data_IF_363767169675
#
_entry.id   IF_363767169675
#
_cell.length_a   1.000
_cell.length_b   1.000
_cell.length_c   1.000
_cell.angle_alpha   90.00
_cell.angle_beta   90.00
_cell.angle_gamma   90.00
#
_symmetry.space_group_name_H-M   'P 1'
#
loop_
_entity.id
_entity.type
_entity.pdbx_description
1 polymer ?
#
# COMPACT_ATOMS: atom_id res chain seq x y z
N UNK A 1 8.56 -55.05 -30.80
CA UNK A 1 8.90 -54.26 -30.03
C UNK A 1 9.50 -52.88 -30.14
N UNK A 2 7.78 -51.79 -30.17
CA UNK A 2 8.81 -50.43 -30.38
C UNK A 2 8.65 -49.74 -29.24
N UNK A 3 9.54 -48.94 -29.08
CA UNK A 3 9.72 -48.53 -28.00
C UNK A 3 9.06 -47.03 -28.10
N UNK A 4 8.33 -46.15 -27.42
CA UNK A 4 7.49 -44.95 -27.22
C UNK A 4 8.42 -43.96 -26.62
N UNK A 5 8.91 -43.35 -27.29
CA UNK A 5 10.11 -42.51 -26.39
C UNK A 5 8.70 -41.35 -26.02
N UNK A 6 8.59 -41.41 -25.35
CA UNK A 6 7.76 -39.91 -23.99
C UNK A 6 8.75 -38.84 -24.08
N UNK A 7 7.95 -37.84 -24.85
CA UNK A 7 9.16 -36.52 -24.70
C UNK A 7 8.14 -35.61 -23.59
N UNK A 8 8.81 -35.71 -22.95
CA UNK A 8 8.36 -34.29 -22.24
C UNK A 8 8.77 -33.03 -22.48
N UNK A 9 7.70 -32.47 -22.89
CA UNK A 9 7.55 -31.01 -23.06
C UNK A 9 8.06 -30.12 -21.50
N UNK A 10 9.36 -29.88 -20.71
CA UNK A 10 9.50 -28.76 -20.37
C UNK A 10 8.76 -27.51 -20.55
N UNK A 11 7.39 -27.48 -20.03
CA UNK A 11 7.13 -25.79 -20.52
C UNK A 11 7.74 -24.61 -19.28
N UNK A 12 8.58 -24.35 -19.74
CA UNK A 12 9.17 -23.08 -18.50
C UNK A 12 8.11 -21.86 -18.65
N UNK A 13 7.26 -22.24 -17.81
CA UNK A 13 6.66 -21.10 -17.35
C UNK A 13 7.10 -19.81 -16.91
N UNK A 14 7.12 -18.61 -17.62
CA UNK A 14 7.65 -17.04 -17.55
C UNK A 14 7.97 -16.97 -15.58
N UNK A 15 8.68 -16.98 -15.01
CA UNK A 15 8.32 -16.81 -13.68
C UNK A 15 7.98 -15.02 -13.51
N UNK A 16 6.72 -14.80 -13.49
CA UNK A 16 5.86 -13.70 -13.16
C UNK A 16 6.55 -13.70 -11.95
N UNK A 17 7.15 -12.23 -12.04
CA UNK A 17 7.39 -11.50 -10.79
C UNK A 17 6.57 -10.95 -10.27
N UNK A 18 6.14 -11.51 -9.52
CA UNK A 18 4.42 -10.15 -8.52
C UNK A 18 4.89 -8.95 -7.89
N UNK A 19 5.06 -7.75 -8.54
CA UNK A 19 5.07 -6.24 -8.14
C UNK A 19 4.11 -6.40 -6.94
N UNK A 20 4.73 -6.16 -5.83
CA UNK A 20 4.40 -5.61 -4.92
C UNK A 20 3.03 -4.29 -4.84
N UNK A 21 1.99 -4.87 -5.00
CA UNK A 21 0.88 -3.87 -5.72
C UNK A 21 -0.26 -4.20 -4.67
N UNK A 22 -0.46 -2.54 -4.42
CA UNK A 22 -2.01 -2.71 -3.43
C UNK A 22 -2.62 -1.52 -3.93
N UNK A 23 -4.15 -2.14 -3.90
CA UNK A 23 -5.08 -1.23 -4.10
C UNK A 23 -6.02 -0.51 -3.34
N UNK A 24 -6.46 0.60 -2.98
CA UNK A 24 -7.31 0.82 -1.85
C UNK A 24 -8.49 2.08 -2.76
N UNK A 25 -9.75 1.85 -1.75
CA UNK A 25 -10.97 3.14 -2.24
C UNK A 25 -11.10 3.37 -1.06
N UNK A 26 -11.43 4.73 -1.64
CA UNK A 26 -12.13 6.15 -0.74
C UNK A 26 -12.67 6.91 -1.57
N UNK A 27 -14.20 7.10 -0.55
CA UNK A 27 -14.98 7.91 -1.87
C UNK A 27 -15.03 7.75 -2.88
N UNK A 28 -14.81 7.09 -3.94
CA UNK A 28 -14.80 7.06 -4.94
C UNK A 28 -13.92 6.84 -5.65
N UNK A 29 -12.59 7.50 -5.29
CA UNK A 29 -11.36 7.47 -5.69
C UNK A 29 -10.48 6.08 -4.92
N UNK A 30 -10.12 5.53 -6.26
CA UNK A 30 -9.75 4.24 -6.27
C UNK A 30 -7.90 4.67 -6.90
N UNK A 31 -6.86 4.11 -5.02
CA UNK A 31 -5.78 4.41 -5.97
C UNK A 31 -4.94 3.02 -5.76
N UNK A 32 -4.01 3.12 -7.18
CA UNK A 32 -3.20 1.53 -7.10
C UNK A 32 -2.15 1.86 -6.84
N UNK A 33 -1.38 1.13 -5.75
CA UNK A 33 0.47 2.00 -5.38
C UNK A 33 1.07 0.38 -5.89
N UNK A 34 2.22 0.64 -6.80
CA UNK A 34 3.08 -0.59 -6.69
C UNK A 34 4.52 -0.05 -6.40
N UNK A 35 5.37 -0.72 -5.66
CA UNK A 35 6.83 -0.73 -4.95
C UNK A 35 7.36 -1.79 -6.20
N UNK A 36 8.20 -1.47 -6.47
CA UNK A 36 9.56 -2.69 -7.41
C UNK A 36 10.96 -1.97 -7.00
N UNK A 37 11.64 -3.08 -6.34
CA UNK A 37 11.46 -4.19 -6.65
C UNK A 37 10.41 -4.88 -5.31
N UNK A 38 10.06 -5.87 -5.98
CA UNK A 38 9.40 -6.90 -4.42
C UNK A 38 9.84 -7.18 -3.23
N UNK A 39 11.22 -7.29 -3.33
CA UNK A 39 11.86 -7.89 -2.09
C UNK A 39 12.78 -6.79 -2.30
N UNK A 40 12.92 -5.77 -1.23
CA UNK A 40 13.32 -4.63 -1.10
C UNK A 40 14.46 -4.87 0.22
N UNK A 41 16.01 -4.42 -0.21
CA UNK A 41 17.21 -4.61 -0.06
C UNK A 41 17.74 -3.18 0.57
N UNK A 42 18.57 -3.16 1.82
CA UNK A 42 19.09 -1.59 1.98
C UNK A 42 20.22 -1.57 0.93
N UNK A 43 19.90 0.02 0.43
CA UNK A 43 20.80 0.54 -0.27
C UNK A 43 19.97 0.41 -1.92
N UNK A 44 19.50 -0.73 -2.07
CA UNK A 44 18.49 -0.96 -3.40
C UNK A 44 17.92 0.49 -3.78
N UNK A 45 17.22 0.72 -5.36
CA UNK A 45 16.48 1.46 -5.64
C UNK A 45 14.80 1.04 -5.84
N UNK A 46 14.02 1.54 -5.26
CA UNK A 46 13.01 1.29 -4.36
C UNK A 46 12.36 2.33 -4.99
N UNK A 47 11.11 1.87 -6.57
CA UNK A 47 10.54 2.79 -7.43
C UNK A 47 8.78 2.68 -6.65
N UNK A 48 8.58 3.81 -6.71
CA UNK A 48 6.86 3.97 -6.49
C UNK A 48 6.50 4.16 -7.67
N UNK A 49 4.90 3.30 -8.37
CA UNK A 49 4.20 3.78 -9.28
C UNK A 49 2.75 3.96 -8.70
N UNK A 50 2.08 5.29 -8.94
CA UNK A 50 0.64 5.13 -8.40
C UNK A 50 -0.33 5.18 -9.40
N UNK A 51 -0.93 4.84 -9.50
CA UNK A 51 -2.32 5.04 -10.49
C UNK A 51 -3.54 5.38 -9.97
N UNK A 52 -4.18 6.92 -9.87
CA UNK A 52 -5.41 7.39 -9.88
C UNK A 52 -6.39 7.30 -10.24
N UNK A 53 -7.74 6.60 -10.28
CA UNK A 53 -9.17 6.50 -11.03
C UNK A 53 -10.26 7.10 -9.91
N UNK A 54 -11.48 7.13 -10.63
CA UNK A 54 -12.34 7.52 -10.33
C UNK A 54 -13.20 7.29 -11.11
N UNK A 55 -14.43 6.22 -10.82
CA UNK A 55 -15.46 5.88 -11.49
C UNK A 55 -15.22 5.44 -12.86
N UNK A 56 -14.01 4.87 -13.00
CA UNK A 56 -12.94 4.09 -14.18
C UNK A 56 -12.44 5.31 -14.94
N UNK A 57 -12.46 6.69 -14.02
CA UNK A 57 -11.60 7.15 -15.20
C UNK A 57 -10.64 7.51 -14.62
N UNK A 58 -9.13 7.70 -15.30
CA UNK A 58 -8.18 8.18 -14.83
C UNK A 58 -7.92 9.16 -14.09
N UNK A 59 -7.19 9.71 -13.56
CA UNK A 59 -6.80 10.73 -12.45
C UNK A 59 -5.47 11.41 -12.71
N UNK A 60 -5.10 12.28 -13.32
CA UNK A 60 -3.92 13.16 -13.69
C UNK A 60 -3.28 14.13 -12.89
N UNK A 61 -4.54 15.22 -12.10
CA UNK A 61 -4.68 16.11 -11.85
C UNK A 61 -4.20 16.33 -10.29
N UNK A 62 -3.99 15.56 -9.46
CA UNK A 62 -3.76 15.67 -8.15
C UNK A 62 -2.53 15.95 -7.57
N UNK A 63 -2.73 16.75 -6.81
CA UNK A 63 -1.09 16.62 -5.91
C UNK A 63 -1.08 15.66 -5.25
N UNK A 64 0.52 14.74 -5.19
CA UNK A 64 0.55 14.03 -4.21
C UNK A 64 1.79 14.26 -3.60
N UNK A 65 2.20 14.09 -2.57
CA UNK A 65 3.23 13.78 -1.33
C UNK A 65 3.16 12.74 -0.73
N UNK A 66 4.28 12.61 -1.01
CA UNK A 66 4.92 11.01 -0.19
C UNK A 66 5.53 11.84 1.01
N UNK A 67 5.49 10.47 2.38
CA UNK A 67 6.35 11.08 3.19
C UNK A 67 6.61 9.56 3.67
N UNK A 68 7.99 9.56 4.47
CA UNK A 68 8.62 8.03 4.30
C UNK A 68 9.01 8.10 5.86
N UNK A 69 8.22 7.36 6.36
CA UNK A 69 8.86 6.97 8.24
C UNK A 69 9.75 5.67 8.54
N UNK A 70 10.49 5.02 9.55
CA UNK A 70 10.43 4.44 10.51
C UNK A 70 9.45 3.93 10.75
N UNK A 71 9.44 2.34 11.77
CA UNK A 71 8.24 2.15 12.00
C UNK A 71 8.38 2.49 13.76
N UNK A 72 7.19 3.11 13.96
CA UNK A 72 7.22 3.65 15.18
C UNK A 72 7.93 5.06 15.86
N UNK A 73 8.45 6.17 14.31
CA UNK A 73 8.94 7.45 14.14
C UNK A 73 7.33 7.98 14.14
N UNK A 74 7.78 9.07 14.78
CA UNK A 74 6.24 10.19 14.99
C UNK A 74 7.16 11.14 13.54
N UNK A 75 8.39 11.21 13.17
CA UNK A 75 9.01 12.28 12.38
C UNK A 75 8.91 11.63 10.77
N UNK A 76 8.95 12.11 9.83
CA UNK A 76 9.21 11.41 8.54
C UNK A 76 10.73 11.64 8.62
N UNK A 77 11.11 10.51 8.02
CA UNK A 77 12.58 10.40 7.10
C UNK A 77 13.28 11.31 5.76
N UNK A 78 11.99 11.06 5.06
CA UNK A 78 11.46 11.84 3.85
C UNK A 78 10.45 12.46 3.53
N UNK A 79 10.41 13.62 2.62
CA UNK A 79 8.71 13.97 2.56
C UNK A 79 9.28 15.05 1.35
N UNK A 80 8.43 14.42 0.21
CA UNK A 80 8.20 15.27 -0.94
C UNK A 80 6.99 15.10 -1.83
N UNK A 81 6.97 16.08 -2.97
CA UNK A 81 6.05 15.49 -3.90
C UNK A 81 6.61 15.06 -5.25
N UNK A 82 5.37 13.94 -5.45
CA UNK A 82 5.68 13.24 -6.43
C UNK A 82 5.30 13.51 -7.83
N UNK A 83 6.12 13.67 -8.72
CA UNK A 83 6.04 14.10 -10.27
C UNK A 83 4.91 13.11 -11.10
N UNK A 84 4.33 13.56 -12.25
CA UNK A 84 3.13 13.17 -13.06
C UNK A 84 4.24 12.63 -14.03
N UNK A 85 4.41 10.95 -14.69
CA UNK A 85 5.22 10.87 -15.24
C UNK A 85 3.84 9.60 -16.37
N UNK A 86 4.08 9.60 -17.64
CA UNK A 86 2.85 8.71 -18.76
C UNK A 86 1.95 8.65 -17.66
N UNK A 87 1.35 9.45 -17.18
CA UNK A 87 -0.07 9.19 -16.45
C UNK A 87 0.04 8.51 -15.08
N UNK A 88 1.35 8.12 -14.55
CA UNK A 88 1.44 7.74 -13.23
C UNK A 88 2.21 8.66 -12.60
N UNK A 89 2.04 8.23 -11.18
CA UNK A 89 2.63 9.26 -10.05
C UNK A 89 3.99 8.53 -9.76
N UNK A 90 5.30 8.97 -10.22
CA UNK A 90 6.57 7.68 -10.07
C UNK A 90 7.07 8.66 -8.83
N UNK A 91 8.26 8.09 -8.24
CA UNK A 91 8.83 8.02 -7.18
C UNK A 91 10.00 7.45 -7.38
N UNK A 92 11.09 7.70 -6.49
CA UNK A 92 12.39 6.62 -6.55
C UNK A 92 13.22 7.15 -5.02
N UNK A 93 13.79 5.94 -4.53
CA UNK A 93 14.39 6.49 -3.21
C UNK A 93 15.00 5.49 -2.83
N UNK A 94 15.46 5.16 -1.81
CA UNK A 94 16.87 4.37 -1.05
C UNK A 94 16.58 3.85 0.36
N UNK A 95 16.76 3.07 0.53
CA UNK A 95 16.61 2.79 2.36
C UNK A 95 17.82 2.52 2.45
N UNK A 96 18.48 3.18 3.32
CA UNK A 96 19.47 3.17 4.13
C UNK A 96 19.83 1.79 5.17
N UNK A 97 19.07 1.64 5.73
CA UNK A 97 19.13 0.35 6.54
C UNK A 97 17.90 -0.48 6.64
N UNK A 98 18.44 -1.75 7.29
CA UNK A 98 16.98 -2.77 6.99
C UNK A 98 16.42 -2.27 8.40
N UNK A 99 15.19 -2.88 8.32
CA UNK A 99 13.71 -2.58 9.12
C UNK A 99 12.63 -2.23 8.40
N UNK A 100 11.73 -2.18 9.35
CA UNK A 100 9.76 -2.02 8.74
C UNK A 100 10.00 -0.60 8.91
N UNK A 101 9.34 0.04 7.74
CA UNK A 101 8.91 1.03 6.89
C UNK A 101 7.20 1.47 7.14
N UNK A 102 7.07 2.80 7.11
CA UNK A 102 5.87 3.27 6.70
C UNK A 102 6.01 4.46 5.34
N UNK A 103 4.79 4.23 4.20
CA UNK A 103 4.90 4.72 3.57
C UNK A 103 3.78 5.12 3.47
N UNK A 104 3.63 6.92 3.50
CA UNK A 104 2.47 7.60 3.60
C UNK A 104 2.03 8.25 2.34
N UNK A 105 1.52 7.93 1.54
CA UNK A 105 0.86 8.83 0.64
C UNK A 105 -0.49 9.77 0.71
N UNK A 106 -0.12 10.76 0.49
CA UNK A 106 -1.56 12.14 0.40
C UNK A 106 -1.52 12.36 -0.51
N UNK A 107 -3.31 12.57 -1.06
CA UNK A 107 -3.41 12.82 -2.57
C UNK A 107 -4.70 13.57 -2.13
N UNK A 108 -4.19 15.23 -2.86
CA UNK A 108 -5.31 16.52 -2.54
C UNK A 108 -5.48 16.46 -3.86
N UNK A 109 -6.87 17.09 -4.05
CA UNK A 109 -7.59 17.61 -5.16
C UNK A 109 -6.57 19.48 -5.36
N UNK A 110 -6.29 19.97 -6.39
CA UNK A 110 -5.61 20.92 -6.64
C UNK A 110 -6.80 22.12 -6.44
N UNK A 111 -7.67 21.89 -6.85
CA UNK A 111 -9.10 22.94 -6.76
C UNK A 111 -9.78 22.62 -5.55
N UNK A 112 -9.88 21.62 -4.91
CA UNK A 112 -10.69 21.44 -3.76
C UNK A 112 -9.42 21.10 -2.69
N UNK A 113 -9.16 21.57 -1.83
CA UNK A 113 -7.90 21.28 -0.62
C UNK A 113 -8.52 20.38 0.38
N UNK A 114 -10.02 20.63 0.59
CA UNK A 114 -11.06 20.44 1.50
C UNK A 114 -10.95 18.02 1.54
N UNK A 115 -10.61 17.54 -0.02
CA UNK A 115 -10.49 16.07 -0.15
C UNK A 115 -9.01 16.17 -0.07
N UNK A 116 -8.76 15.95 1.09
CA UNK A 116 -7.28 15.35 1.34
C UNK A 116 -7.46 13.94 1.90
N UNK A 117 -6.98 12.78 0.84
CA UNK A 117 -7.18 11.42 1.12
C UNK A 117 -5.97 10.54 1.09
N UNK A 118 -5.56 9.82 2.31
CA UNK A 118 -4.18 9.09 2.88
C UNK A 118 -4.20 7.86 2.56
N UNK A 119 -3.34 7.16 2.03
CA UNK A 119 -2.94 6.01 2.50
C UNK A 119 -1.72 5.36 2.81
N UNK A 120 -1.83 4.19 2.97
CA UNK A 120 -0.52 3.79 4.55
C UNK A 120 0.31 2.55 3.69
N UNK A 121 1.55 2.27 2.90
CA UNK A 121 1.81 1.29 2.73
C UNK A 121 3.18 0.73 3.43
N UNK A 122 2.71 -0.25 4.12
CA UNK A 122 4.19 -1.11 4.94
C UNK A 122 5.18 -1.91 4.04
N UNK A 123 6.42 -1.24 4.16
CA UNK A 123 6.94 -2.23 3.62
C UNK A 123 8.43 -2.69 4.16
N UNK A 124 8.96 -3.68 4.08
CA UNK A 124 9.82 -4.66 5.13
C UNK A 124 11.06 -4.77 4.32
N UNK A 125 12.09 -4.09 5.15
CA UNK A 125 13.82 -3.59 4.21
C UNK A 125 14.50 -4.81 5.03
N UNK A 126 15.02 -6.23 3.95
CA UNK A 126 15.56 -7.45 4.74
C UNK A 126 17.38 -7.15 4.34
N UNK A 127 17.96 -7.62 4.89
CA UNK A 127 19.52 -7.73 4.63
C UNK A 127 19.22 -8.79 3.74
N UNK A 128 20.32 -9.16 2.20
CA UNK A 128 20.31 -10.05 1.76
C UNK A 128 21.63 -10.92 2.20
N UNK A 129 20.65 -11.94 2.97
CA UNK A 129 21.55 -12.80 4.31
C UNK A 129 21.49 -14.02 2.95
N UNK A 130 22.93 -13.89 2.33
CA UNK A 130 22.91 -15.32 1.52
C UNK A 130 22.46 -16.38 1.78
N UNK A 131 21.06 -16.75 1.08
CA UNK A 131 20.37 -17.45 0.88
C UNK A 131 20.88 -18.79 0.34
N UNK A 132 21.95 -19.56 0.73
CA UNK A 132 22.61 -21.06 0.85
C UNK A 132 21.36 -21.86 2.15
N UNK A 133 20.41 -22.16 1.64
CA UNK A 133 20.01 -22.97 2.71
C UNK A 133 18.50 -23.20 2.37
N UNK A 134 18.32 -24.19 1.84
CA UNK A 134 16.63 -24.94 1.75
C UNK A 134 15.59 -24.21 2.74
N UNK A 135 14.54 -23.68 2.86
CA UNK A 135 13.61 -24.17 3.00
C UNK A 135 12.59 -22.57 3.27
N UNK A 136 11.51 -22.71 1.95
CA UNK A 136 10.53 -21.65 1.62
C UNK A 136 9.62 -21.42 3.22
N UNK A 137 9.88 -20.28 3.63
CA UNK A 137 9.40 -20.29 4.59
C UNK A 137 8.04 -19.38 4.40
N UNK A 138 6.90 -19.29 3.30
CA UNK A 138 5.99 -18.30 2.84
C UNK A 138 5.19 -19.00 4.83
N UNK A 139 5.44 -18.23 5.94
CA UNK A 139 4.55 -18.29 6.68
C UNK A 139 2.79 -17.61 6.01
N UNK A 140 2.02 -18.46 5.86
CA UNK A 140 0.62 -18.03 5.94
C UNK A 140 -0.10 -17.85 7.06
N UNK A 141 0.05 -16.71 7.41
CA UNK A 141 -0.91 -16.23 8.60
C UNK A 141 -1.69 -15.30 8.10
N UNK A 142 -2.85 -16.14 7.07
CA UNK A 142 -4.31 -15.62 6.83
C UNK A 142 -4.97 -16.12 8.28
N UNK A 143 -4.42 -16.21 9.20
CA UNK A 143 -5.21 -16.53 10.23
C UNK A 143 -6.27 -15.47 11.13
N UNK A 144 -7.90 -16.28 10.27
CA UNK A 144 -8.93 -15.34 11.21
C UNK A 144 -9.04 -14.90 12.43
N UNK A 145 -9.07 -13.52 13.07
CA UNK A 145 -9.06 -13.02 13.99
C UNK A 145 -9.68 -11.99 14.32
N UNK A 146 -10.67 -11.78 14.13
CA UNK A 146 -11.90 -10.36 14.79
C UNK A 146 -11.39 -8.98 14.97
N UNK A 147 -12.13 -8.92 14.13
CA UNK A 147 -11.85 -7.09 13.63
C UNK A 147 -12.65 -6.62 14.95
N UNK A 148 -12.01 -6.05 15.91
CA UNK A 148 -12.58 -5.51 17.28
C UNK A 148 -12.18 -4.12 17.36
N UNK A 149 -12.42 -2.80 16.68
CA UNK A 149 -12.93 -2.09 18.10
C UNK A 149 -13.33 -0.71 16.95
N UNK A 150 -14.32 -1.26 16.19
CA UNK A 150 -15.17 0.30 16.17
C UNK A 150 -16.19 -0.13 16.60
N UNK A 151 -16.82 0.91 17.94
CA UNK A 151 -18.17 0.89 18.80
C UNK A 151 -18.17 0.92 19.86
N UNK A 152 -17.43 1.62 20.57
CA UNK A 152 -17.64 2.07 21.97
C UNK A 152 -17.79 3.53 22.11
N UNK A 153 -18.58 4.34 22.06
CA UNK A 153 -18.59 5.86 21.74
C UNK A 153 -19.72 6.74 21.14
N UNK A 154 -20.66 6.20 20.45
CA UNK A 154 -21.90 6.62 20.52
C UNK A 154 -23.09 6.19 21.23
N UNK A 155 -23.49 7.16 21.96
CA UNK A 155 -24.65 7.27 22.49
C UNK A 155 -25.24 6.56 24.05
N UNK A 156 -25.09 7.23 24.66
CA UNK A 156 -26.41 7.73 26.02
C UNK A 156 -26.12 9.17 26.67
N UNK A 157 -26.54 10.17 26.17
CA UNK A 157 -27.23 11.59 26.71
C UNK A 157 -28.23 12.08 25.63
N UNK A 158 -29.17 11.48 25.73
CA UNK A 158 -30.40 12.03 24.99
C UNK A 158 -31.22 11.84 26.19
N UNK A 159 -31.55 12.91 27.16
CA UNK A 159 -32.41 13.18 28.18
C UNK A 159 -32.96 14.87 28.16
N UNK A 160 -33.74 14.88 27.09
CA UNK A 160 -34.80 15.87 26.88
C UNK A 160 -35.76 15.47 26.75
N UNK A 161 -37.05 15.22 27.25
CA UNK A 161 -38.43 15.43 27.49
C UNK A 161 -38.83 16.56 29.09
N UNK A 162 -39.33 17.03 29.11
CA UNK A 162 -40.87 17.33 28.66
C UNK A 162 -42.02 19.12 28.77
N UNK A 163 -41.81 19.58 27.79
CA UNK A 163 -42.77 20.49 28.05
C UNK A 163 -43.74 19.99 29.35
N UNK A 164 -44.09 20.50 30.45
CA UNK A 164 -45.62 20.75 30.63
C UNK A 164 -45.93 23.01 31.09
N UNK A 165 -47.13 22.83 30.51
CA UNK A 165 -48.07 24.28 30.22
C UNK A 165 -48.71 24.57 31.30
N UNK A 166 -49.14 25.48 31.65
CA UNK A 166 -50.01 26.18 32.49
C UNK A 166 -49.87 26.10 34.27
N UNK A 167 -50.28 27.60 34.97
CA UNK A 167 -51.53 28.27 34.82
C UNK A 167 -50.12 30.10 34.82
#
# INVERSE_FOLDING_TARGET
>A
MKKLILFLLFLSLPSVAFAFEQSFTQQGLKATVKLTPDKIEPNANVQLSLSLSKDGIRLTDREVTLELYEQGAEQPLAKRQIDLLDNEYVDSWKFEKPGDYRVLVKIADRRNQSELIQYEVNASVMNAVNEHGEHGFFSHHFGGGKWGWWGAGFMLLMMVPMMILVL
#
